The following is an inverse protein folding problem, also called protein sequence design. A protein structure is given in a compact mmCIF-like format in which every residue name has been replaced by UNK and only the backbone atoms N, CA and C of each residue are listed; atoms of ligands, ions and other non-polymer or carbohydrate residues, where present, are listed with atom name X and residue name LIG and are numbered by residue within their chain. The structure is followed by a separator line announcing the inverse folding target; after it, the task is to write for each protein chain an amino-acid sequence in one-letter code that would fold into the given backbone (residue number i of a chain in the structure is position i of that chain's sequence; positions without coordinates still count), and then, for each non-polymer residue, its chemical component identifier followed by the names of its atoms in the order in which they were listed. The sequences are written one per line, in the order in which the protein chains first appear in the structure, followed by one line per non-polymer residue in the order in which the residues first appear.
data_IF_333047899558
#
_entry.id   IF_333047899558
#
_cell.length_a   1.000
_cell.length_b   1.000
_cell.length_c   1.000
_cell.angle_alpha   90.00
_cell.angle_beta   90.00
_cell.angle_gamma   90.00
#
_symmetry.space_group_name_H-M   'P 1'
#
loop_
_entity.id
_entity.type
_entity.pdbx_description
1 polymer ?
#
# COMPACT_ATOMS: atom_id res chain seq x y z
N UNK A 1 -18.75 54.16 7.06
CA UNK A 1 -20.44 53.32 6.65
C UNK A 1 -20.26 52.37 7.69
N UNK A 2 -21.00 51.73 8.95
CA UNK A 2 -20.77 50.67 9.32
C UNK A 2 -21.86 49.49 8.75
N UNK A 3 -21.67 48.26 8.77
CA UNK A 3 -22.37 47.57 8.27
C UNK A 3 -23.20 47.08 9.23
N UNK A 4 -24.86 47.17 9.32
CA UNK A 4 -25.64 46.90 10.16
C UNK A 4 -26.01 45.24 10.43
N UNK A 5 -26.29 45.24 11.60
CA UNK A 5 -25.92 43.46 12.17
C UNK A 5 -27.62 43.31 11.33
N UNK A 6 -27.51 41.77 10.72
CA UNK A 6 -28.80 40.94 10.06
C UNK A 6 -28.82 40.99 8.83
N UNK A 7 -27.97 41.34 7.66
CA UNK A 7 -27.36 41.20 6.52
C UNK A 7 -26.79 39.57 6.25
N UNK A 8 -27.66 38.27 5.55
CA UNK A 8 -26.48 37.58 4.92
C UNK A 8 -25.61 37.70 3.93
N UNK A 9 -24.50 37.35 4.47
CA UNK A 9 -23.38 37.37 3.88
C UNK A 9 -22.81 36.85 2.92
N UNK A 10 -23.32 34.86 3.28
CA UNK A 10 -23.52 34.45 1.79
C UNK A 10 -24.72 33.59 1.51
N UNK A 11 -24.99 33.68 0.10
CA UNK A 11 -25.74 32.94 -0.51
C UNK A 11 -25.12 31.38 -0.71
N UNK A 12 -25.30 30.28 -0.68
CA UNK A 12 -24.51 29.34 -1.89
C UNK A 12 -26.25 28.58 -2.22
N UNK A 13 -25.85 28.70 -3.56
CA UNK A 13 -26.66 28.14 -4.41
C UNK A 13 -26.49 26.74 -4.93
N UNK A 14 -26.99 25.75 -4.25
CA UNK A 14 -26.72 24.15 -4.19
C UNK A 14 -27.86 24.05 -5.64
N UNK A 15 -26.63 23.63 -6.71
CA UNK A 15 -27.25 22.65 -7.83
C UNK A 15 -27.42 21.25 -7.86
N UNK A 16 -28.36 21.08 -7.16
CA UNK A 16 -28.72 19.50 -7.25
C UNK A 16 -29.21 19.00 -8.56
N UNK A 17 -28.96 18.62 -9.28
CA UNK A 17 -28.71 17.86 -10.96
C UNK A 17 -29.45 16.25 -10.76
N UNK A 18 -30.35 16.07 -10.52
CA UNK A 18 -30.86 14.41 -10.15
C UNK A 18 -31.63 14.32 -11.92
N UNK A 19 -30.28 13.03 -12.29
CA UNK A 19 -30.92 12.84 -12.99
C UNK A 19 -31.12 11.41 -13.08
N UNK A 20 -32.88 11.10 -12.64
CA UNK A 20 -33.45 9.63 -12.31
C UNK A 20 -34.52 8.80 -13.60
N UNK A 21 -34.23 8.32 -13.93
CA UNK A 21 -34.43 7.32 -15.29
C UNK A 21 -34.20 6.22 -15.57
N UNK A 22 -34.53 5.06 -15.11
CA UNK A 22 -36.02 4.03 -14.46
C UNK A 22 -35.94 3.21 -15.12
N UNK A 23 -36.30 1.86 -14.55
CA UNK A 23 -36.79 0.42 -14.65
C UNK A 23 -35.93 -0.19 -15.22
N UNK A 24 -35.55 -1.22 -14.76
CA UNK A 24 -36.10 -2.57 -15.34
C UNK A 24 -36.32 -3.64 -13.93
N UNK A 25 -36.87 -4.38 -13.47
CA UNK A 25 -37.10 -5.51 -12.77
C UNK A 25 -37.00 -6.31 -11.80
N UNK A 26 -37.40 -6.62 -10.66
CA UNK A 26 -37.25 -7.40 -10.11
C UNK A 26 -38.01 -8.52 -10.23
N UNK A 27 -37.40 -9.82 -10.17
CA UNK A 27 -38.00 -10.96 -9.65
C UNK A 27 -36.72 -11.64 -9.83
N UNK A 28 -36.07 -13.08 -9.06
CA UNK A 28 -35.87 -14.42 -9.67
C UNK A 28 -34.50 -14.23 -9.97
N UNK A 29 -33.65 -15.42 -9.30
CA UNK A 29 -32.86 -16.42 -9.67
C UNK A 29 -31.79 -16.64 -8.54
N UNK A 30 -32.02 -17.22 -6.98
CA UNK A 30 -32.13 -18.64 -6.65
C UNK A 30 -31.18 -19.62 -8.20
N UNK A 31 -29.49 -19.29 -7.74
CA UNK A 31 -29.08 -20.35 -8.21
C UNK A 31 -27.91 -20.83 -7.68
N UNK A 32 -28.78 -21.89 -6.72
CA UNK A 32 -28.29 -23.67 -6.66
C UNK A 32 -26.76 -23.58 -7.76
N UNK A 33 -25.57 -24.79 -6.84
CA UNK A 33 -24.85 -25.79 -7.37
C UNK A 33 -25.49 -26.47 -8.23
N UNK A 34 -24.91 -26.49 -9.63
CA UNK A 34 -24.64 -27.76 -10.34
C UNK A 34 -23.94 -27.30 -11.49
N UNK A 35 -22.99 -27.93 -11.61
CA UNK A 35 -22.54 -28.38 -13.10
C UNK A 35 -21.69 -29.50 -13.11
N UNK A 36 -22.54 -30.48 -13.39
CA UNK A 36 -22.54 -31.77 -13.68
C UNK A 36 -21.17 -32.22 -14.35
N UNK A 37 -20.05 -32.47 -14.62
CA UNK A 37 -19.13 -32.91 -15.72
C UNK A 37 -18.90 -34.57 -15.22
N UNK A 38 -19.58 -35.36 -15.22
CA UNK A 38 -19.90 -36.74 -16.05
C UNK A 38 -18.28 -37.45 -15.76
N UNK A 39 -18.64 -38.21 -14.94
CA UNK A 39 -17.49 -39.28 -14.99
C UNK A 39 -17.26 -40.03 -16.42
N UNK A 40 -15.66 -40.34 -16.84
CA UNK A 40 -15.91 -41.80 -16.33
C UNK A 40 -14.83 -42.32 -16.02
N UNK A 41 -14.68 -43.44 -14.83
CA UNK A 41 -13.16 -44.25 -14.28
C UNK A 41 -12.69 -44.62 -15.21
N UNK A 42 -11.20 -44.36 -15.16
CA UNK A 42 -10.30 -45.53 -15.60
C UNK A 42 -9.03 -44.98 -14.63
N UNK A 43 -8.61 -46.10 -13.65
CA UNK A 43 -7.68 -46.33 -12.55
C UNK A 43 -6.64 -46.31 -13.72
N UNK A 44 -5.46 -46.02 -12.61
CA UNK A 44 -5.09 -46.64 -11.12
C UNK A 44 -4.28 -45.24 -10.50
N UNK A 45 -4.71 -45.69 -9.31
CA UNK A 45 -4.21 -45.23 -8.04
C UNK A 45 -2.60 -45.36 -8.01
N UNK A 46 -1.55 -45.11 -8.78
CA UNK A 46 -0.46 -44.79 -7.92
C UNK A 46 -0.23 -44.37 -7.00
N UNK A 47 -0.18 -44.68 -5.26
CA UNK A 47 0.19 -44.32 -4.21
C UNK A 47 2.13 -43.97 -4.70
N UNK A 48 2.54 -43.11 -4.67
CA UNK A 48 4.08 -42.67 -4.56
C UNK A 48 3.96 -41.00 -4.07
N UNK A 49 3.73 -41.61 -2.28
CA UNK A 49 4.10 -40.74 -1.04
C UNK A 49 5.51 -39.82 -1.56
N UNK A 50 5.46 -38.85 -2.38
CA UNK A 50 6.56 -38.31 -2.88
C UNK A 50 6.30 -37.10 -2.98
N UNK A 51 6.67 -35.65 -1.69
CA UNK A 51 6.54 -34.00 -2.14
C UNK A 51 5.39 -33.30 -2.46
N UNK A 52 4.94 -33.14 -1.67
CA UNK A 52 3.68 -31.64 -1.94
C UNK A 52 4.71 -30.97 -2.02
N UNK A 53 4.72 -30.85 -3.52
CA UNK A 53 5.39 -29.39 -4.37
C UNK A 53 3.84 -28.68 -4.21
N UNK A 54 3.99 -27.94 -3.09
CA UNK A 54 3.12 -26.54 -3.36
C UNK A 54 3.51 -25.72 -4.56
N UNK A 55 3.22 -26.06 -5.19
CA UNK A 55 3.56 -24.76 -6.84
C UNK A 55 3.56 -23.76 -6.31
N UNK A 56 4.34 -22.89 -5.91
CA UNK A 56 4.90 -21.89 -6.07
C UNK A 56 4.40 -21.08 -7.25
N UNK A 57 3.52 -20.83 -7.49
CA UNK A 57 3.21 -19.57 -8.46
C UNK A 57 3.98 -18.48 -8.13
N UNK A 58 4.96 -18.27 -9.34
CA UNK A 58 5.79 -17.42 -8.50
C UNK A 58 4.94 -16.19 -8.35
N UNK A 59 4.47 -15.17 -7.43
CA UNK A 59 3.77 -14.13 -7.27
C UNK A 59 4.86 -12.98 -8.42
N UNK A 60 3.75 -12.24 -9.20
CA UNK A 60 4.30 -11.53 -10.02
C UNK A 60 5.08 -10.84 -9.79
N UNK A 61 6.35 -10.71 -10.84
CA UNK A 61 7.27 -9.51 -10.73
C UNK A 61 6.90 -8.28 -10.19
N UNK A 62 7.02 -7.60 -9.54
CA UNK A 62 6.67 -5.95 -9.14
C UNK A 62 7.34 -5.44 -9.98
N UNK A 63 7.18 -4.81 -10.75
CA UNK A 63 7.38 -3.67 -12.03
C UNK A 63 7.66 -2.54 -11.28
N UNK A 64 8.49 -1.89 -11.76
CA UNK A 64 8.97 -0.61 -11.47
C UNK A 64 8.31 0.48 -12.52
N UNK A 65 7.50 1.03 -12.38
CA UNK A 65 7.41 2.27 -14.11
C UNK A 65 8.59 3.76 -13.90
N UNK A 66 8.70 4.55 -15.08
CA UNK A 66 9.46 5.45 -14.89
C UNK A 66 9.33 6.13 -13.80
N UNK A 67 8.62 6.82 -13.05
CA UNK A 67 8.07 7.78 -12.06
C UNK A 67 8.44 7.11 -10.62
N UNK A 68 8.86 6.32 -10.45
CA UNK A 68 9.16 5.02 -9.44
C UNK A 68 10.40 4.86 -9.47
N UNK A 69 11.41 4.84 -10.53
CA UNK A 69 12.57 5.16 -11.03
C UNK A 69 13.45 6.09 -10.99
N UNK A 70 12.78 7.37 -11.37
CA UNK A 70 12.78 8.70 -11.02
C UNK A 70 12.77 9.35 -9.69
N UNK A 71 11.81 8.39 -8.71
CA UNK A 71 11.62 9.01 -7.31
C UNK A 71 12.36 8.14 -6.21
N UNK A 72 12.69 7.00 -6.80
CA UNK A 72 13.49 6.09 -5.79
C UNK A 72 15.38 6.33 -5.81
N UNK A 73 15.75 6.00 -5.09
CA UNK A 73 17.08 6.13 -4.53
C UNK A 73 18.16 5.10 -5.33
N UNK A 74 19.51 5.44 -5.78
CA UNK A 74 20.26 4.37 -6.95
C UNK A 74 20.40 3.01 -5.78
N UNK A 75 20.62 3.72 -4.80
CA UNK A 75 20.78 2.04 -3.27
C UNK A 75 19.95 1.40 -3.59
N UNK A 76 18.46 1.83 -3.96
CA UNK A 76 17.11 0.70 -3.60
C UNK A 76 16.98 0.60 -5.38
N UNK A 77 17.44 0.70 -6.17
CA UNK A 77 17.13 0.42 -7.29
C UNK A 77 18.51 -0.67 -7.60
N UNK A 78 19.64 -0.50 -7.34
CA UNK A 78 20.63 -1.73 -6.55
C UNK A 78 20.32 -2.84 -6.07
N UNK A 79 19.52 -2.93 -5.19
CA UNK A 79 19.36 -4.01 -4.40
C UNK A 79 17.62 -4.09 -4.78
N UNK A 80 16.84 -4.08 -5.95
CA UNK A 80 15.52 -4.13 -5.42
C UNK A 80 15.08 -5.30 -5.59
N UNK A 81 15.58 -6.38 -6.18
CA UNK A 81 15.23 -7.51 -6.41
C UNK A 81 15.58 -7.76 -4.89
N UNK A 82 16.44 -7.85 -4.36
CA UNK A 82 16.69 -7.73 -2.74
C UNK A 82 15.91 -7.53 -1.71
N UNK A 83 15.89 -6.64 -2.07
CA UNK A 83 14.21 -5.80 -0.76
C UNK A 83 13.23 -5.89 -0.99
N UNK A 84 12.68 -6.45 -2.46
CA UNK A 84 11.34 -7.37 -2.39
C UNK A 84 10.74 -8.54 -1.86
N UNK A 85 12.26 -9.37 -2.09
CA UNK A 85 11.94 -10.45 -1.20
C UNK A 85 12.17 -10.16 -0.01
N UNK A 86 13.02 -9.26 0.42
CA UNK A 86 13.26 -9.42 2.13
C UNK A 86 11.26 -8.89 2.48
N UNK A 87 11.02 -7.87 1.94
CA UNK A 87 9.97 -7.14 2.57
C UNK A 87 8.79 -8.34 2.67
N UNK A 88 8.89 -8.79 1.55
CA UNK A 88 7.68 -10.14 1.37
C UNK A 88 7.69 -11.44 2.60
N UNK A 89 8.48 -11.11 3.28
CA UNK A 89 8.82 -11.73 4.19
C UNK A 89 8.10 -11.36 5.71
N UNK A 90 8.30 -9.69 5.80
CA UNK A 90 8.11 -8.95 6.42
C UNK A 90 6.56 -8.37 6.32
N UNK A 91 5.32 -8.78 7.15
CA UNK A 91 4.19 -8.66 6.93
C UNK A 91 3.45 -6.99 6.88
N UNK A 92 3.81 -6.34 7.53
CA UNK A 92 3.95 -4.76 7.16
C UNK A 92 4.73 -4.22 6.22
N UNK A 93 5.41 -4.87 5.24
CA UNK A 93 6.02 -4.77 3.89
C UNK A 93 5.42 -5.27 3.04
N UNK A 94 4.30 -6.26 3.41
CA UNK A 94 3.70 -7.31 2.37
C UNK A 94 3.21 -6.26 1.27
N UNK A 95 2.75 -5.33 1.50
CA UNK A 95 1.84 -4.38 -0.24
C UNK A 95 3.15 -4.00 -0.49
N UNK A 96 2.89 -4.28 -1.92
CA UNK A 96 3.51 -3.34 -2.61
C UNK A 96 3.52 -1.57 -2.94
N UNK A 97 2.65 -0.62 -3.00
CA UNK A 97 2.37 0.67 -2.45
C UNK A 97 2.86 0.80 -1.20
N UNK A 98 2.76 0.15 -0.10
CA UNK A 98 3.91 0.57 0.97
C UNK A 98 5.18 0.49 0.98
N UNK A 99 5.73 -0.47 0.31
CA UNK A 99 7.24 -0.47 -0.25
C UNK A 99 7.90 0.82 -1.09
N UNK A 100 6.82 0.60 -2.03
CA UNK A 100 7.25 1.86 -3.10
C UNK A 100 7.19 3.16 -2.55
N UNK A 101 6.04 3.61 -1.47
CA UNK A 101 6.10 5.07 -1.04
C UNK A 101 7.09 4.84 0.24
N UNK A 102 7.47 4.09 1.06
CA UNK A 102 8.65 4.07 1.93
C UNK A 102 10.07 4.42 1.18
N UNK A 103 10.38 3.48 0.16
CA UNK A 103 11.31 4.50 -0.78
C UNK A 103 11.45 5.82 -1.35
N UNK A 104 10.29 5.95 -1.91
CA UNK A 104 10.51 7.42 -2.50
C UNK A 104 10.09 8.22 -0.73
N UNK A 105 9.98 7.78 0.02
CA UNK A 105 9.75 8.77 1.63
C UNK A 105 11.41 8.93 1.93
N UNK A 106 11.81 7.75 1.94
CA UNK A 106 13.55 7.47 2.12
C UNK A 106 14.21 8.43 1.49
N UNK A 107 13.93 8.67 -0.26
CA UNK A 107 14.52 9.33 -0.84
C UNK A 107 14.14 10.70 -0.98
N UNK A 108 13.18 11.16 -1.02
CA UNK A 108 12.36 12.80 -0.37
C UNK A 108 13.49 13.05 0.73
N UNK A 109 13.42 12.62 2.08
CA UNK A 109 14.32 12.37 3.35
C UNK A 109 15.79 12.78 2.86
N UNK A 110 16.30 11.72 1.83
CA UNK A 110 17.84 12.21 1.61
C UNK A 110 18.14 13.73 0.55
N UNK A 111 16.89 13.90 -0.26
CA UNK A 111 16.73 15.09 -0.98
C UNK A 111 16.52 16.77 -0.41
N UNK A 112 15.13 16.40 0.52
CA UNK A 112 15.01 17.42 1.25
C UNK A 112 14.44 16.93 2.68
N UNK A 113 15.02 16.83 3.43
CA UNK A 113 14.58 16.36 5.21
C UNK A 113 13.59 17.49 6.02
N UNK A 114 13.40 18.64 4.77
CA UNK A 114 12.89 19.95 5.45
C UNK A 114 11.43 19.79 4.41
N UNK A 115 11.45 19.01 4.01
CA UNK A 115 9.67 18.83 3.14
C UNK A 115 8.38 18.75 3.96
N UNK A 116 7.60 19.67 3.77
CA UNK A 116 6.63 20.21 4.57
C UNK A 116 5.98 18.52 4.53
N UNK A 117 5.49 17.73 3.28
CA UNK A 117 5.00 16.54 3.29
C UNK A 117 5.62 15.78 4.59
N UNK A 118 6.89 15.25 4.81
CA UNK A 118 7.76 14.48 5.40
C UNK A 118 7.65 15.47 7.18
N UNK A 119 7.34 16.78 7.35
CA UNK A 119 6.76 17.35 8.64
C UNK A 119 5.20 16.83 8.57
N UNK A 120 4.76 17.04 8.23
CA UNK A 120 3.10 16.32 8.37
C UNK A 120 3.15 15.14 8.09
N UNK A 121 4.11 14.22 7.90
CA UNK A 121 3.56 12.28 7.76
C UNK A 121 4.97 12.19 9.67
N UNK A 122 5.16 13.20 10.22
CA UNK A 122 5.64 13.16 11.52
C UNK A 122 4.49 13.25 12.59
N UNK A 123 3.29 13.91 11.75
CA UNK A 123 2.49 14.53 12.81
C UNK A 123 0.96 13.32 12.56
N UNK A 124 1.43 12.22 11.97
CA UNK A 124 -0.07 11.75 11.37
C UNK A 124 -0.06 10.62 12.58
N UNK A 125 -0.76 10.24 12.99
CA UNK A 125 -1.15 9.41 13.72
C UNK A 125 -1.05 7.68 13.05
N UNK A 126 -0.29 6.64 14.15
CA UNK A 126 0.18 5.57 13.40
C UNK A 126 -0.94 4.75 14.50
N UNK A 127 -1.40 3.66 14.03
CA UNK A 127 -1.83 2.38 15.08
C UNK A 127 -0.98 1.67 15.86
N UNK A 128 -1.56 1.82 17.19
CA UNK A 128 -0.57 0.86 18.19
C UNK A 128 -0.36 0.33 18.49
N UNK A 129 -0.89 -1.06 17.73
CA UNK A 129 -1.75 -2.36 18.43
C UNK A 129 -0.03 -3.02 17.38
N UNK A 130 0.23 -2.30 16.64
CA UNK A 130 1.52 -3.32 15.51
C UNK A 130 2.51 -2.62 15.68
N UNK A 131 2.35 -1.81 16.81
CA UNK A 131 4.29 -0.66 16.81
C UNK A 131 5.44 -1.92 17.06
N UNK A 132 5.25 -2.78 17.59
CA UNK A 132 6.27 -3.53 17.57
C UNK A 132 6.53 -4.23 16.01
N UNK A 133 5.95 -4.60 15.43
CA UNK A 133 5.97 -5.07 14.39
C UNK A 133 6.56 -3.93 13.81
N UNK A 134 6.01 -2.83 13.37
CA UNK A 134 6.84 -1.24 13.02
C UNK A 134 8.18 -1.59 13.16
N UNK A 135 8.66 -1.45 15.09
CA UNK A 135 9.86 -1.02 14.97
C UNK A 135 10.72 -2.21 14.83
N UNK A 136 10.44 -3.19 14.58
CA UNK A 136 10.69 -4.85 13.81
C UNK A 136 11.71 -4.76 12.45
N UNK A 137 10.17 -4.44 11.56
CA UNK A 137 10.64 -3.94 10.38
C UNK A 137 11.63 -2.89 10.14
N UNK A 138 11.59 -1.36 10.30
CA UNK A 138 12.56 -0.72 10.71
C UNK A 138 14.04 -1.38 10.66
N UNK A 139 14.23 -1.98 11.88
CA UNK A 139 15.38 -2.07 12.29
C UNK A 139 16.24 -3.54 11.31
N UNK A 140 15.39 -4.31 10.98
CA UNK A 140 15.49 -5.65 9.91
C UNK A 140 15.12 -5.01 8.74
N UNK A 141 14.86 -3.65 7.98
CA UNK A 141 15.55 -3.28 6.93
C UNK A 141 16.53 -2.21 6.69
N UNK A 142 16.91 -1.91 8.05
CA UNK A 142 17.96 -1.44 8.17
C UNK A 142 19.59 -2.06 8.52
N UNK A 143 19.20 -3.16 9.06
CA UNK A 143 20.14 -4.58 9.21
C UNK A 143 20.65 -4.89 7.71
N UNK A 144 19.57 -5.56 7.24
CA UNK A 144 19.61 -5.89 5.75
C UNK A 144 20.04 -4.71 5.07
N UNK A 145 19.88 -4.08 4.96
CA UNK A 145 20.11 -2.88 3.47
C UNK A 145 19.95 -1.30 4.12
N UNK A 146 21.86 -1.26 4.67
CA UNK A 146 21.84 -0.30 5.47
C UNK A 146 22.38 0.59 4.20
N UNK A 147 22.21 0.87 2.94
CA UNK A 147 22.59 1.68 2.20
C UNK A 147 21.31 2.39 1.58
N UNK A 148 20.14 2.11 1.93
CA UNK A 148 18.93 2.38 1.77
C UNK A 148 18.42 3.42 2.46
N UNK A 149 18.71 2.68 3.56
CA UNK A 149 18.09 3.65 4.81
C UNK A 149 19.01 4.91 5.35
N UNK A 150 18.20 6.23 5.29
CA UNK A 150 19.39 7.01 5.26
C UNK A 150 20.02 7.18 7.01
N UNK A 151 21.36 7.53 6.85
CA UNK A 151 21.52 7.30 8.72
C UNK A 151 20.94 8.20 9.20
N UNK A 152 20.43 9.57 8.76
CA UNK A 152 19.90 10.75 9.74
C UNK A 152 18.85 10.19 10.23
N UNK A 153 18.19 9.27 9.96
CA UNK A 153 16.64 8.60 10.18
C UNK A 153 17.10 8.09 11.40
N UNK A 154 16.22 8.12 12.48
CA UNK A 154 16.25 7.29 13.66
C UNK A 154 15.78 5.50 13.14
N UNK A 155 15.85 4.94 13.90
CA UNK A 155 14.50 3.39 13.11
C UNK A 155 13.50 3.79 13.76
N UNK A 156 12.95 4.45 15.05
CA UNK A 156 11.39 5.08 15.27
C UNK A 156 10.96 5.72 14.23
N UNK A 157 11.72 6.55 13.29
CA UNK A 157 11.10 7.49 12.15
C UNK A 157 10.90 6.62 11.22
N UNK A 158 11.81 5.68 10.62
CA UNK A 158 11.57 4.71 9.82
C UNK A 158 10.38 4.04 10.47
N UNK A 159 10.23 3.30 11.34
CA UNK A 159 9.15 2.52 11.72
C UNK A 159 7.35 3.41 11.97
N UNK A 160 7.77 4.62 12.28
CA UNK A 160 6.91 5.39 12.52
C UNK A 160 5.96 5.88 11.03
N UNK A 161 7.17 6.18 9.91
CA UNK A 161 6.74 6.04 8.92
C UNK A 161 6.21 4.64 8.15
N UNK A 162 6.68 3.54 8.11
CA UNK A 162 5.89 2.09 8.45
C UNK A 162 4.44 2.22 8.80
N UNK A 163 4.64 2.69 9.80
CA UNK A 163 3.24 2.33 10.80
C UNK A 163 1.92 3.55 10.05
N UNK A 164 2.34 4.72 9.10
CA UNK A 164 1.76 5.57 8.62
C UNK A 164 0.99 5.10 7.22
N UNK A 165 2.51 4.43 6.95
CA UNK A 165 2.00 3.83 5.60
C UNK A 165 0.73 2.56 5.45
N UNK A 166 0.94 2.03 6.53
CA UNK A 166 0.05 1.04 6.88
C UNK A 166 -1.43 0.92 7.18
N UNK A 167 -1.27 2.49 7.43
CA UNK A 167 -2.69 2.71 7.77
C UNK A 167 -3.89 3.33 6.71
N UNK A 168 -4.54 4.61 6.62
CA UNK A 168 -5.68 4.73 5.83
C UNK A 168 -4.32 5.81 4.84
N UNK A 169 -3.46 6.00 5.05
CA UNK A 169 -2.82 7.15 4.02
C UNK A 169 -2.11 6.72 3.05
N UNK A 170 -1.48 5.03 2.85
CA UNK A 170 -1.15 4.57 1.56
C UNK A 170 -1.53 5.18 0.38
N UNK A 171 -2.71 5.92 0.34
CA UNK A 171 -3.01 6.12 -1.05
C UNK A 171 -3.35 7.54 -1.19
N UNK A 172 -3.70 8.03 -0.32
CA UNK A 172 -3.60 9.71 0.12
C UNK A 172 -1.86 10.34 -0.30
N UNK A 173 -1.16 9.50 0.04
CA UNK A 173 0.69 9.77 -0.21
C UNK A 173 1.08 9.94 -1.62
N UNK A 174 0.29 9.33 -2.55
CA UNK A 174 0.97 9.15 -3.79
C UNK A 174 0.34 10.88 -4.30
N UNK A 175 -0.55 11.38 -4.26
CA UNK A 175 -1.05 12.85 -4.45
C UNK A 175 0.12 13.51 -3.94
N UNK A 176 0.39 13.28 -2.56
CA UNK A 176 1.76 14.36 -2.11
C UNK A 176 3.19 14.08 -2.60
N UNK A 177 3.39 13.00 -3.21
CA UNK A 177 4.62 12.52 -3.96
C UNK A 177 4.73 12.91 -5.09
N UNK A 178 3.49 12.75 -5.84
CA UNK A 178 3.66 13.36 -6.87
C UNK A 178 3.61 14.86 -7.61
#
# INVERSE_FOLDING_TARGET
MALAAGQPIFQEVALVSSTFGDSMDANCCDHHHDVELDEPQNEPLNDDEGERGHRHHPRPAIVLDDDDVDAMSPAVLDAFDALMSHCNNVPVLSMVDVRKNLFKLLRLHELDPSHESLLLLHTLPIDTDDLAEYATAATSLRAAFAAVVPSTLSDDDVAHFIGVLNHKYCHALNEVLE
#
